data_IF_608994278793
#
_entry.id   IF_608994278793
#
_cell.length_a   1.000
_cell.length_b   1.000
_cell.length_c   1.000
_cell.angle_alpha   90.00
_cell.angle_beta   90.00
_cell.angle_gamma   90.00
#
_symmetry.space_group_name_H-M   'P 1'
#
loop_
_entity.id
_entity.type
_entity.pdbx_description
1 polymer ?
#
# COMPACT_ATOMS: atom_id res chain seq x y z
N UNK A 1 -0.25 13.71 0.22
CA UNK A 1 -1.01 13.57 -1.33
C UNK A 1 -2.12 12.99 -0.91
N UNK A 2 -3.40 13.14 -1.96
CA UNK A 2 -4.92 13.05 -1.38
C UNK A 2 -4.73 11.54 -1.77
N UNK A 3 -5.97 10.43 -1.66
CA UNK A 3 -5.90 9.18 -1.85
C UNK A 3 -6.19 9.28 -3.62
N UNK A 4 -7.01 10.46 -4.20
CA UNK A 4 -7.18 10.32 -5.69
C UNK A 4 -5.95 10.51 -6.04
N UNK A 5 -5.22 11.67 -5.94
CA UNK A 5 -3.78 12.24 -6.62
C UNK A 5 -2.85 10.63 -6.31
N UNK A 6 -2.44 10.31 -5.43
CA UNK A 6 -1.83 8.97 -5.44
C UNK A 6 -2.30 8.02 -6.27
N UNK A 7 -3.50 7.49 -6.66
CA UNK A 7 -4.25 6.71 -7.37
C UNK A 7 -3.81 6.84 -9.31
N UNK A 8 -3.61 8.49 -9.16
CA UNK A 8 -3.05 8.97 -10.32
C UNK A 8 -1.62 8.64 -10.55
N UNK A 9 -0.88 9.31 -9.79
CA UNK A 9 0.37 9.14 -10.01
C UNK A 9 1.12 7.56 -9.63
N UNK A 10 0.57 7.16 -9.15
CA UNK A 10 1.04 5.17 -8.94
C UNK A 10 0.23 4.43 -10.37
N UNK A 11 -0.33 5.37 -10.88
CA UNK A 11 -1.04 4.81 -12.32
C UNK A 11 -1.99 3.45 -11.72
N UNK A 12 -2.99 4.02 -10.87
CA UNK A 12 -3.96 2.78 -10.15
C UNK A 12 -5.09 2.94 -10.23
N UNK A 13 -5.76 1.66 -10.60
CA UNK A 13 -7.18 1.69 -11.02
C UNK A 13 -7.94 1.97 -9.80
N UNK A 14 -9.20 2.51 -9.31
CA UNK A 14 -10.12 2.35 -8.52
C UNK A 14 -10.11 1.53 -7.42
N UNK A 15 -10.57 0.50 -8.39
CA UNK A 15 -10.29 -1.14 -7.31
C UNK A 15 -8.93 -0.98 -6.70
N UNK A 16 -8.00 -0.79 -7.11
CA UNK A 16 -6.30 -1.67 -6.63
C UNK A 16 -6.98 -0.38 -5.14
N UNK A 17 -7.19 0.95 -5.12
CA UNK A 17 -7.66 1.85 -4.54
C UNK A 17 -8.33 1.92 -2.95
N UNK A 18 -9.22 1.04 -3.52
CA UNK A 18 -10.26 0.51 -3.03
C UNK A 18 -9.60 -0.34 -2.25
N UNK A 19 -9.41 -1.64 -2.90
CA UNK A 19 -9.24 -2.82 -1.89
C UNK A 19 -7.88 -2.36 -0.76
N UNK A 20 -6.88 -1.69 -1.03
CA UNK A 20 -6.26 -1.33 0.14
C UNK A 20 -6.96 -0.76 1.13
N UNK A 21 -7.98 0.32 1.20
CA UNK A 21 -8.64 0.63 2.11
C UNK A 21 -9.44 -0.03 3.00
N UNK A 22 -9.50 -1.55 2.00
CA UNK A 22 -10.70 -2.83 2.77
C UNK A 22 -9.13 -3.28 4.13
N UNK A 23 -8.04 -3.46 3.64
CA UNK A 23 -7.45 -3.99 4.01
C UNK A 23 -7.06 -5.65 3.58
N UNK A 24 -7.35 -5.41 1.97
CA UNK A 24 -7.45 -6.98 1.26
C UNK A 24 -5.79 -6.55 0.33
N UNK A 25 -5.23 -7.90 0.31
CA UNK A 25 -4.02 -8.10 -0.31
C UNK A 25 -3.88 -7.25 -1.61
N UNK A 26 -2.63 -7.11 -1.86
CA UNK A 26 -2.22 -6.47 -2.82
C UNK A 26 -0.64 -6.59 -3.62
N UNK A 27 -0.70 -6.65 -4.97
CA UNK A 27 0.21 -7.29 -5.35
C UNK A 27 1.65 -6.29 -5.43
N UNK A 28 2.95 -6.56 -5.18
CA UNK A 28 4.49 -6.22 -5.29
C UNK A 28 4.30 -5.37 -6.40
N UNK A 29 3.84 -5.96 -7.49
CA UNK A 29 4.03 -4.64 -8.63
C UNK A 29 3.11 -3.53 -8.17
N UNK A 30 1.78 -3.60 -7.69
CA UNK A 30 0.97 -2.46 -7.10
C UNK A 30 2.15 -1.69 -5.97
N UNK A 31 2.72 -2.08 -5.04
CA UNK A 31 3.30 -1.78 -4.00
C UNK A 31 5.00 -1.20 -4.50
N UNK A 32 5.66 -1.50 -5.88
CA UNK A 32 6.34 -0.64 -6.62
C UNK A 32 6.05 0.36 -7.05
N UNK A 33 5.17 0.65 -7.52
CA UNK A 33 4.29 1.51 -8.41
C UNK A 33 3.84 2.49 -7.33
N UNK A 34 3.72 2.61 -6.20
CA UNK A 34 3.43 3.24 -5.05
C UNK A 34 4.60 3.73 -4.80
N UNK A 35 5.53 3.08 -4.06
CA UNK A 35 6.87 3.55 -3.78
C UNK A 35 8.03 4.27 -4.43
N UNK A 36 7.79 4.48 -6.23
CA UNK A 36 8.30 5.09 -7.04
C UNK A 36 7.32 6.51 -7.32
N UNK A 37 5.90 6.29 -7.06
CA UNK A 37 5.28 7.60 -7.19
C UNK A 37 5.04 8.52 -5.51
N UNK A 38 5.32 7.99 -4.93
CA UNK A 38 5.54 8.79 -3.40
C UNK A 38 7.42 8.73 -3.40
N UNK A 39 8.49 8.35 -4.32
CA UNK A 39 9.74 8.39 -4.09
C UNK A 39 10.43 8.48 -2.79
N UNK A 40 10.28 6.95 -2.18
CA UNK A 40 10.16 6.74 -1.29
C UNK A 40 11.11 5.12 -1.25
N UNK A 41 11.48 4.61 -0.20
CA UNK A 41 12.27 2.85 -0.15
C UNK A 41 10.70 1.81 -0.05
N UNK A 42 10.52 0.88 0.16
CA UNK A 42 9.65 -0.51 0.00
C UNK A 42 9.53 -0.21 1.88
N UNK A 43 10.33 -0.33 2.72
CA UNK A 43 10.68 -0.30 4.04
C UNK A 43 9.60 1.08 4.76
N UNK A 44 9.58 1.90 3.86
CA UNK A 44 8.61 3.24 4.54
C UNK A 44 7.04 2.91 4.37
N UNK A 45 6.68 2.03 3.16
CA UNK A 45 5.30 1.97 3.51
C UNK A 45 4.96 0.68 3.64
N UNK A 46 5.91 -0.13 4.05
CA UNK A 46 4.94 -2.01 4.45
C UNK A 46 5.49 -1.98 5.95
N UNK A 47 5.02 -2.40 6.74
CA UNK A 47 5.57 -3.31 7.96
C UNK A 47 5.15 -4.27 8.28
N UNK A 48 6.18 -5.69 8.65
CA UNK A 48 5.91 -7.07 8.85
C UNK A 48 5.53 -6.67 10.68
N UNK A 49 4.47 -7.25 10.63
CA UNK A 49 3.55 -7.32 12.08
C UNK A 49 4.20 -8.98 12.48
N UNK A 50 4.77 -8.77 13.34
CA UNK A 50 4.83 -10.37 14.01
C UNK A 50 3.67 -10.59 14.69
N UNK A 51 2.73 -11.24 14.56
CA UNK A 51 2.01 -12.12 15.82
C UNK A 51 2.66 -12.19 17.12
N UNK A 52 2.01 -11.00 18.41
CA UNK A 52 2.52 -11.36 19.36
C UNK A 52 1.91 -12.29 19.95
N UNK A 53 2.21 -13.65 20.80
CA UNK A 53 1.59 -14.58 21.79
C UNK A 53 0.72 -13.39 22.33
N UNK A 54 -0.69 -13.49 22.10
CA UNK A 54 -1.59 -13.17 22.93
C UNK A 54 -1.57 -14.02 24.34
N UNK A 55 -1.21 -13.05 25.11
CA UNK A 55 -1.38 -13.54 26.71
C UNK A 55 -2.87 -13.25 26.83
N UNK A 56 -3.24 -14.51 27.21
CA UNK A 56 -4.71 -14.57 27.66
C UNK A 56 -4.53 -14.10 29.36
#
# INVERSE_FOLDING_TARGET
MRKEDLRIAAGLTTNMIANMGKGKNISMETLARICEALNCDILDVIELEQDEPKHD
#
